data_IF_567564569033
#
_entry.id   IF_567564569033
#
_cell.length_a   1.000
_cell.length_b   1.000
_cell.length_c   1.000
_cell.angle_alpha   90.00
_cell.angle_beta   90.00
_cell.angle_gamma   90.00
#
_symmetry.space_group_name_H-M   'P 1'
#
loop_
_entity.id
_entity.type
_entity.pdbx_description
1 polymer ?
#
# COMPACT_ATOMS: atom_id res chain seq x y z
N UNK A 1 -11.10 7.76 -14.94
CA UNK A 1 -11.69 7.13 -13.20
C UNK A 1 -10.62 6.42 -12.66
N UNK A 2 -10.96 6.61 -11.66
CA UNK A 2 -9.90 6.85 -10.62
C UNK A 2 -9.65 4.95 -10.41
N UNK A 3 -8.52 4.31 -10.19
CA UNK A 3 -7.78 3.32 -9.69
C UNK A 3 -6.90 3.46 -8.22
N UNK A 4 -6.55 2.59 -7.79
CA UNK A 4 -5.83 2.06 -6.91
C UNK A 4 -4.96 0.97 -7.39
N UNK A 5 -3.92 1.40 -7.72
CA UNK A 5 -2.62 0.35 -8.41
C UNK A 5 -1.38 -0.09 -7.17
N UNK A 6 -1.06 -1.57 -7.01
CA UNK A 6 -0.02 -1.61 -6.11
C UNK A 6 1.12 -2.10 -6.78
N UNK A 7 2.36 -1.67 -6.55
CA UNK A 7 3.71 -1.64 -7.59
C UNK A 7 4.48 -2.30 -6.63
N UNK A 8 5.51 -3.29 -6.93
CA UNK A 8 6.45 -3.59 -5.75
C UNK A 8 7.69 -3.34 -6.86
N UNK A 9 8.26 -2.40 -6.34
CA UNK A 9 9.87 -1.75 -6.43
C UNK A 9 10.47 -3.46 -6.11
N UNK A 10 11.91 -3.47 -6.53
CA UNK A 10 12.89 -3.84 -6.13
C UNK A 10 13.91 -3.45 -6.38
N UNK A 11 14.77 -2.83 -5.13
CA UNK A 11 15.80 -1.31 -5.87
C UNK A 11 17.29 -1.76 -5.14
N UNK A 12 18.02 -2.04 -5.71
CA UNK A 12 19.67 -2.23 -5.72
C UNK A 12 19.73 -1.46 -4.60
N UNK A 13 21.65 -1.58 -4.16
CA UNK A 13 21.82 -0.46 -3.15
C UNK A 13 22.14 0.74 -3.62
N UNK A 14 21.39 1.59 -3.33
CA UNK A 14 21.72 3.61 -3.69
C UNK A 14 20.96 3.27 -4.88
N UNK A 15 20.33 2.58 -5.11
CA UNK A 15 19.21 2.90 -6.43
C UNK A 15 17.88 3.93 -5.96
N UNK A 16 17.74 4.89 -7.26
CA UNK A 16 16.68 5.56 -6.82
C UNK A 16 15.16 5.11 -7.09
N UNK A 17 14.34 5.46 -6.59
CA UNK A 17 12.87 5.75 -7.31
C UNK A 17 12.35 6.68 -7.39
N UNK A 18 12.18 6.96 -8.41
CA UNK A 18 11.59 8.45 -8.61
C UNK A 18 9.67 7.96 -8.73
N UNK A 19 9.43 9.02 -7.83
CA UNK A 19 7.95 9.33 -7.96
C UNK A 19 7.32 10.57 -8.50
N UNK A 20 6.99 10.47 -9.18
CA UNK A 20 6.26 11.69 -10.09
C UNK A 20 4.58 12.28 -9.04
N UNK A 21 4.26 13.37 -9.32
CA UNK A 21 3.21 13.92 -8.13
C UNK A 21 1.85 12.80 -8.48
N UNK A 22 0.88 12.85 -7.23
CA UNK A 22 0.02 11.73 -7.10
C UNK A 22 0.00 10.87 -5.91
N UNK A 23 -1.47 11.21 -5.53
CA UNK A 23 -1.54 10.33 -4.14
C UNK A 23 -0.84 8.82 -3.74
N UNK A 24 -0.55 8.81 -3.00
CA UNK A 24 0.42 7.45 -2.71
C UNK A 24 1.03 7.00 -1.06
N UNK A 25 1.09 5.66 -0.64
CA UNK A 25 1.64 5.39 0.24
C UNK A 25 2.76 3.89 -0.13
N UNK A 26 3.88 4.45 0.28
CA UNK A 26 4.74 3.32 0.46
C UNK A 26 5.09 2.77 1.53
N UNK A 27 5.29 1.58 1.38
CA UNK A 27 5.90 0.50 2.80
C UNK A 27 6.88 -0.23 2.29
N UNK A 28 7.68 -0.16 3.25
CA UNK A 28 9.55 -0.92 3.35
C UNK A 28 8.78 -2.49 3.65
N UNK A 29 8.99 -3.22 2.56
CA UNK A 29 9.10 -4.50 2.73
C UNK A 29 10.22 -5.34 3.67
N UNK A 30 11.01 -5.02 3.10
CA UNK A 30 12.67 -5.21 3.12
C UNK A 30 13.29 -3.98 3.16
N UNK A 31 14.93 -4.20 3.52
CA UNK A 31 15.70 -3.29 3.21
C UNK A 31 15.42 -1.81 4.26
N UNK A 32 16.00 -0.56 3.48
CA UNK A 32 15.36 1.18 3.90
C UNK A 32 15.58 1.27 2.31
N UNK A 33 14.30 2.64 2.42
CA UNK A 33 14.07 3.89 1.52
C UNK A 33 13.71 5.02 1.90
N UNK A 34 14.76 5.73 1.95
CA UNK A 34 14.86 7.51 2.38
C UNK A 34 14.68 7.42 3.80
N UNK A 35 15.89 6.60 4.63
CA UNK A 35 15.38 6.40 6.27
C UNK A 35 14.05 5.77 6.89
N UNK A 36 13.03 5.26 6.11
CA UNK A 36 12.35 4.53 6.36
C UNK A 36 12.89 3.17 6.67
N UNK A 37 12.58 2.19 7.58
CA UNK A 37 12.84 0.85 7.46
C UNK A 37 12.39 -0.04 7.11
N UNK A 38 12.37 -1.47 7.10
CA UNK A 38 11.74 -2.52 6.76
C UNK A 38 10.02 -2.21 7.88
N UNK A 39 9.28 -2.71 7.40
CA UNK A 39 8.29 -2.71 8.47
C UNK A 39 7.49 -0.87 8.26
N UNK A 40 7.92 -0.15 7.59
CA UNK A 40 6.90 0.99 7.98
C UNK A 40 6.55 1.81 6.65
N UNK A 41 5.34 2.57 7.08
CA UNK A 41 4.77 2.85 5.94
C UNK A 41 5.22 4.54 6.07
N UNK A 42 5.17 5.47 4.67
CA UNK A 42 4.56 6.65 4.66
C UNK A 42 3.89 7.21 3.33
N UNK A 43 2.93 8.01 3.51
CA UNK A 43 2.08 8.34 2.52
C UNK A 43 2.45 9.66 2.16
N UNK A 44 2.55 10.12 0.75
CA UNK A 44 3.13 11.29 0.03
C UNK A 44 2.02 11.66 -1.29
N UNK A 45 2.27 13.05 -1.89
CA UNK A 45 1.88 13.44 -2.70
C UNK A 45 2.63 14.09 -3.95
N UNK A 46 3.97 14.60 -3.26
CA UNK A 46 4.39 15.51 -4.41
C UNK A 46 5.38 14.67 -5.24
N UNK A 47 5.79 15.60 -5.96
CA UNK A 47 7.29 14.75 -6.71
C UNK A 47 8.42 14.40 -5.92
N UNK A 48 9.05 13.21 -5.90
CA UNK A 48 10.15 12.90 -5.11
C UNK A 48 11.00 11.97 -5.64
N UNK A 49 12.52 11.64 -5.06
CA UNK A 49 13.56 10.82 -4.90
C UNK A 49 13.81 10.36 -4.22
N UNK A 50 13.42 9.27 -4.20
CA UNK A 50 13.60 8.47 -2.71
C UNK A 50 14.61 7.43 -2.90
N UNK A 51 15.64 6.50 -2.39
CA UNK A 51 17.41 6.31 -2.40
C UNK A 51 17.08 5.32 -1.36
N UNK A 52 17.29 3.90 -2.30
CA UNK A 52 17.16 2.69 -1.23
C UNK A 52 18.66 2.29 -0.49
N UNK A 53 19.00 2.19 0.70
CA UNK A 53 19.68 2.06 1.77
C UNK A 53 20.79 1.56 1.14
N UNK A 54 22.12 0.91 1.90
CA UNK A 54 23.13 0.27 1.65
C UNK A 54 22.92 -1.42 1.33
N UNK A 55 22.52 -1.52 1.41
CA UNK A 55 21.42 -3.35 1.41
C UNK A 55 20.25 -3.80 0.36
N UNK A 56 20.02 -2.44 -0.25
CA UNK A 56 18.94 -2.35 -1.30
C UNK A 56 17.63 -2.15 -0.29
N UNK A 57 16.04 -2.46 -1.15
CA UNK A 57 14.98 -2.47 -0.53
C UNK A 57 14.17 -3.23 -1.54
N UNK A 58 13.26 -3.67 -0.83
CA UNK A 58 11.84 -4.21 -1.33
C UNK A 58 11.07 -2.96 -1.12
N UNK A 59 9.88 -2.17 -1.85
CA UNK A 59 9.19 -1.35 -1.90
C UNK A 59 8.00 -2.14 -2.09
N UNK A 60 6.69 -2.12 -1.54
CA UNK A 60 5.35 -1.89 -1.99
C UNK A 60 5.05 -0.22 -2.10
N UNK A 61 4.47 -0.14 -3.13
CA UNK A 61 3.66 1.03 -3.74
C UNK A 61 2.55 0.93 -3.63
N UNK A 62 1.25 1.99 -3.23
CA UNK A 62 0.12 1.99 -3.46
C UNK A 62 0.01 3.77 -3.83
N UNK A 63 -0.67 3.57 -5.92
CA UNK A 63 -1.12 5.20 -5.97
C UNK A 63 -2.33 4.86 -6.27
N UNK A 64 -3.14 6.06 -6.34
CA UNK A 64 -4.11 6.49 -6.57
C UNK A 64 -3.76 7.46 -7.95
N UNK A 65 -4.34 6.64 -8.89
CA UNK A 65 -4.41 7.19 -10.34
C UNK A 65 -5.58 7.32 -11.40
N UNK A 66 -5.99 7.77 -12.43
CA UNK A 66 -6.80 8.15 -13.38
C UNK A 66 -6.42 7.43 -14.45
N UNK A 67 -5.24 7.16 -14.46
CA UNK A 67 -4.65 5.86 -15.73
C UNK A 67 -4.28 4.52 -15.61
N UNK A 68 -4.80 3.77 -16.22
CA UNK A 68 -4.05 2.39 -16.47
C UNK A 68 -2.61 2.30 -16.39
N UNK A 69 -1.99 1.81 -16.06
CA UNK A 69 -0.57 1.30 -15.24
C UNK A 69 0.11 -0.24 -15.78
N UNK A 70 0.83 -0.33 -16.60
CA UNK A 70 1.00 -1.31 -17.34
C UNK A 70 2.22 -2.28 -16.48
N UNK A 71 2.79 -2.05 -15.29
CA UNK A 71 3.75 -2.45 -14.70
C UNK A 71 3.19 -2.68 -12.95
N UNK A 72 1.87 -2.11 -13.31
CA UNK A 72 1.14 -2.93 -11.48
C UNK A 72 0.52 -4.09 -11.47
N UNK A 73 1.17 -4.80 -10.25
CA UNK A 73 1.28 -6.35 -9.70
C UNK A 73 -0.52 -6.29 -9.49
N UNK A 74 -1.15 -5.39 -9.16
CA UNK A 74 -2.82 -5.38 -9.61
C UNK A 74 -2.88 -4.02 -9.16
N UNK A 75 -4.25 -4.01 -9.97
CA UNK A 75 -5.07 -2.56 -10.29
C UNK A 75 -6.55 -2.94 -10.20
N UNK A 76 -6.97 -1.90 -8.93
CA UNK A 76 -8.44 -1.88 -8.91
C UNK A 76 -9.31 -0.57 -9.41
N UNK A 77 -10.15 -0.63 -9.72
CA UNK A 77 -10.74 0.43 -9.83
C UNK A 77 -11.52 0.67 -8.55
N UNK A 78 -11.38 1.94 -8.31
CA UNK A 78 -11.94 2.47 -6.82
C UNK A 78 -13.41 3.35 -6.99
N UNK A 79 -14.58 3.32 -7.01
CA UNK A 79 -15.94 4.03 -7.05
C UNK A 79 -15.90 4.76 -5.51
N UNK A 80 -15.03 6.12 -5.77
CA UNK A 80 -15.75 7.18 -4.62
C UNK A 80 -16.44 8.25 -4.39
N UNK A 81 -17.34 8.45 -3.89
CA UNK A 81 -18.01 9.65 -4.14
C UNK A 81 -17.42 10.98 -3.97
N UNK A 82 -17.86 12.01 -5.03
CA UNK A 82 -16.99 13.00 -5.55
C UNK A 82 -17.26 14.11 -4.72
N UNK A 83 -18.11 14.26 -3.34
CA UNK A 83 -18.53 15.15 -2.70
C UNK A 83 -17.60 14.66 -1.32
N UNK A 84 -17.12 13.76 -1.34
CA UNK A 84 -16.88 13.16 -0.11
C UNK A 84 -15.79 13.37 0.11
N UNK A 85 -14.36 13.49 1.30
CA UNK A 85 -12.96 13.61 1.51
C UNK A 85 -12.82 12.21 1.61
N UNK A 86 -11.44 11.80 1.26
CA UNK A 86 -10.75 10.20 1.23
C UNK A 86 -9.73 10.22 2.12
N UNK A 87 -9.32 9.31 2.65
CA UNK A 87 -7.93 9.16 3.18
C UNK A 87 -7.26 7.55 2.95
N UNK A 88 -5.89 7.71 2.39
CA UNK A 88 -5.29 6.18 2.24
C UNK A 88 -4.88 5.48 3.54
N UNK A 89 -5.09 4.69 3.83
CA UNK A 89 -4.77 4.31 6.02
C UNK A 89 -3.87 3.32 4.86
N UNK A 90 -2.73 3.21 5.65
CA UNK A 90 -1.70 2.05 5.78
C UNK A 90 -1.98 0.76 6.71
N UNK A 91 -2.80 -0.28 6.82
CA UNK A 91 -3.03 -0.94 7.89
C UNK A 91 -1.84 -2.38 8.04
N UNK A 92 -1.12 -2.99 8.84
CA UNK A 92 -0.88 -3.96 9.29
C UNK A 92 -2.09 -5.15 9.49
N UNK A 93 -2.30 -6.00 8.58
CA UNK A 93 -3.49 -7.09 9.08
C UNK A 93 -4.10 -7.50 10.37
N UNK A 94 -5.26 -7.50 10.65
CA UNK A 94 -6.07 -8.31 11.21
C UNK A 94 -7.42 -7.78 10.88
N UNK A 95 -8.26 -8.75 10.20
CA UNK A 95 -9.90 -8.53 10.11
C UNK A 95 -9.96 -7.62 8.75
N UNK A 96 -11.04 -7.70 8.35
CA UNK A 96 -12.14 -7.42 7.50
C UNK A 96 -11.62 -5.49 7.34
N UNK A 97 -11.46 -5.39 6.25
CA UNK A 97 -11.70 -3.70 5.75
C UNK A 97 -12.73 -2.77 5.49
N UNK A 98 -12.43 -1.47 6.46
CA UNK A 98 -14.34 -1.20 5.82
C UNK A 98 -13.66 0.45 4.72
N UNK A 99 -13.53 -0.29 4.15
CA UNK A 99 -13.24 0.48 2.38
C UNK A 99 -12.31 -0.76 1.27
N UNK A 100 -13.07 -0.27 -0.05
CA UNK A 100 -11.87 -0.19 -0.85
C UNK A 100 -10.56 -0.27 -0.65
N UNK A 101 -9.54 -1.25 -1.15
CA UNK A 101 -8.26 -1.50 -1.11
C UNK A 101 -7.87 -2.44 -2.02
N UNK A 102 -6.60 -2.24 -1.87
CA UNK A 102 -5.59 -3.08 -2.08
C UNK A 102 -4.42 -3.70 -0.94
N UNK A 103 -4.80 -5.34 -0.23
CA UNK A 103 -4.02 -6.06 0.09
C UNK A 103 -2.64 -6.39 -0.23
N UNK A 104 -1.39 -7.07 0.52
CA UNK A 104 -0.22 -7.54 -0.17
C UNK A 104 0.21 -8.63 0.70
N UNK A 105 0.43 -9.75 1.10
CA UNK A 105 0.96 -10.76 1.82
C UNK A 105 2.31 -10.62 1.24
N UNK A 106 2.88 -10.82 3.08
CA UNK A 106 4.43 -10.23 3.10
C UNK A 106 5.03 -11.54 3.45
N UNK A 107 4.33 -12.94 4.09
CA UNK A 107 4.82 -14.02 4.64
C UNK A 107 3.75 -14.56 4.93
N UNK A 108 3.74 -16.40 5.17
CA UNK A 108 3.14 -17.71 5.60
C UNK A 108 2.12 -18.25 4.28
N UNK A 109 1.05 -18.40 4.73
CA UNK A 109 -0.31 -18.70 4.04
C UNK A 109 -1.29 -18.04 4.30
N UNK A 110 -1.59 -17.21 3.87
CA UNK A 110 -3.26 -17.00 4.23
C UNK A 110 -3.93 -17.20 2.43
N UNK A 111 -5.54 -17.71 3.20
CA UNK A 111 -6.89 -17.58 2.46
C UNK A 111 -7.44 -16.25 2.26
N UNK A 112 -7.41 -15.70 0.85
CA UNK A 112 -8.61 -14.88 1.03
C UNK A 112 -9.27 -14.98 -0.20
N UNK A 113 -10.98 -14.90 0.54
CA UNK A 113 -12.12 -15.60 -0.35
C UNK A 113 -12.10 -16.77 -0.53
N UNK A 114 -11.25 -17.75 -0.09
CA UNK A 114 -10.99 -19.27 -0.20
C UNK A 114 -9.98 -19.53 -0.99
N UNK A 115 -9.40 -18.93 -1.38
CA UNK A 115 -8.30 -18.99 -2.42
C UNK A 115 -7.19 -18.95 -1.91
N UNK A 116 -5.80 -19.72 -1.95
CA UNK A 116 -4.33 -19.67 -1.19
C UNK A 116 -3.98 -18.48 -2.44
N UNK A 117 -3.45 -17.78 -1.10
CA UNK A 117 -2.44 -16.18 -1.36
C UNK A 117 -1.05 -16.34 -1.24
N UNK A 118 -0.31 -16.55 -1.82
CA UNK A 118 1.43 -16.85 -1.28
C UNK A 118 1.95 -15.32 -1.23
N UNK A 119 3.11 -15.64 -0.26
CA UNK A 119 3.89 -14.81 -0.02
C UNK A 119 4.48 -13.19 -1.60
N UNK A 120 4.10 -12.15 -1.20
CA UNK A 120 4.16 -11.24 -1.84
C UNK A 120 2.83 -11.00 -2.98
N UNK A 121 1.84 -12.00 -2.90
CA UNK A 121 0.65 -12.07 -3.46
C UNK A 121 -0.53 -10.88 -3.04
N UNK A 122 -1.04 -10.26 -4.36
CA UNK A 122 -1.91 -9.24 -4.14
C UNK A 122 -3.58 -9.26 -4.06
N UNK A 123 -4.10 -9.04 -3.36
CA UNK A 123 -5.76 -8.86 -3.51
C UNK A 123 -6.59 -7.57 -3.11
N UNK A 124 -7.83 -7.56 -3.65
CA UNK A 124 -8.53 -6.48 -3.59
C UNK A 124 -9.55 -6.39 -2.20
N UNK A 125 -9.57 -5.19 -1.77
CA UNK A 125 -10.06 -5.25 -0.10
C UNK A 125 -11.75 -4.87 -1.02
N UNK A 126 -12.77 -4.84 -0.34
CA UNK A 126 -12.96 -5.88 1.05
C UNK A 126 -12.96 -7.46 0.86
N UNK A 127 -12.13 -7.97 1.70
CA UNK A 127 -11.79 -9.72 1.34
C UNK A 127 -12.36 -10.14 2.44
N UNK A 128 -12.36 -11.81 2.67
CA UNK A 128 -12.18 -12.77 3.75
C UNK A 128 -11.05 -13.02 3.89
N UNK A 129 -10.02 -12.52 4.78
CA UNK A 129 -8.81 -12.67 5.00
C UNK A 129 -8.34 -13.56 6.52
N UNK A 130 -7.96 -15.05 5.64
CA UNK A 130 -7.66 -16.15 7.02
C UNK A 130 -6.34 -16.81 7.43
N UNK A 131 -5.94 -17.74 7.87
CA UNK A 131 -5.07 -18.29 7.79
C UNK A 131 -3.82 -17.87 8.90
N UNK A 132 -2.15 -18.15 8.57
CA UNK A 132 -1.46 -18.18 9.52
C UNK A 132 -0.28 -17.24 8.53
N UNK A 133 -0.34 -16.15 8.71
CA UNK A 133 0.62 -14.97 7.78
C UNK A 133 0.60 -13.47 8.50
N UNK A 134 1.29 -12.38 7.84
CA UNK A 134 1.25 -11.47 7.48
C UNK A 134 0.98 -10.56 6.01
N UNK A 135 0.15 -9.69 6.43
CA UNK A 135 0.01 -8.26 5.41
C UNK A 135 -0.31 -7.60 5.17
N UNK A 136 0.27 -6.94 4.78
CA UNK A 136 -0.22 -5.27 4.52
C UNK A 136 -1.03 -4.35 3.44
N UNK A 137 -2.18 -3.97 3.70
CA UNK A 137 -3.41 -3.38 2.92
C UNK A 137 -2.99 -1.69 3.10
N UNK A 138 -3.57 -1.24 1.90
CA UNK A 138 -4.08 0.13 1.80
C UNK A 138 -5.21 0.46 1.66
N UNK A 139 -6.59 1.06 2.26
CA UNK A 139 -7.90 0.97 1.96
C UNK A 139 -7.88 2.40 2.02
N UNK A 140 -9.07 2.79 0.90
CA UNK A 140 -9.62 4.30 1.24
C UNK A 140 -10.40 4.57 2.22
N UNK A 141 -10.40 5.32 3.03
CA UNK A 141 -11.86 5.41 4.10
C UNK A 141 -11.96 6.88 4.04
N UNK A 142 -13.55 7.32 4.32
CA UNK A 142 -13.78 8.86 4.70
C UNK A 142 -13.11 9.23 5.55
N UNK A 143 -13.10 10.80 5.16
CA UNK A 143 -11.93 11.30 6.24
C UNK A 143 -12.55 11.81 7.82
N UNK A 144 -13.96 11.43 7.65
CA UNK A 144 -14.21 11.25 8.91
C UNK A 144 -14.49 10.08 10.00
N UNK A 145 -14.21 8.92 9.19
CA UNK A 145 -13.96 7.46 9.82
C UNK A 145 -12.69 6.82 9.90
N UNK A 146 -11.75 8.10 9.62
CA UNK A 146 -9.93 7.78 9.55
C UNK A 146 -9.54 7.48 11.20
N UNK A 147 -10.29 7.58 12.05
CA UNK A 147 -10.08 7.82 13.48
C UNK A 147 -10.43 6.53 14.70
N UNK A 148 -11.12 5.98 13.29
CA UNK A 148 -11.14 4.49 13.96
C UNK A 148 -9.96 3.50 14.75
N UNK A 149 -10.51 2.44 15.66
CA UNK A 149 -9.77 1.56 16.27
C UNK A 149 -8.35 0.72 15.66
N UNK A 150 -8.00 1.06 14.97
CA UNK A 150 -7.37 0.48 14.08
C UNK A 150 -5.80 0.43 14.18
N UNK A 151 -4.86 -0.55 14.58
CA UNK A 151 -3.31 -0.13 14.34
C UNK A 151 -2.45 0.56 13.13
N UNK A 152 -3.23 1.75 12.39
CA UNK A 152 -2.52 2.11 11.58
C UNK A 152 -0.97 2.77 11.50
N UNK A 153 -0.24 2.19 10.50
CA UNK A 153 1.10 2.23 10.30
C UNK A 153 1.07 4.04 9.36
N UNK A 154 0.25 4.19 8.86
CA UNK A 154 0.39 5.60 8.39
C UNK A 154 -1.17 6.16 8.62
N UNK A 155 -1.18 7.33 8.78
CA UNK A 155 -2.80 7.92 9.12
C UNK A 155 -2.41 9.69 8.15
N UNK A 156 -1.04 10.02 8.18
CA UNK A 156 -0.92 11.33 7.92
C UNK A 156 0.61 11.59 6.77
N UNK A 157 0.70 12.38 6.38
CA UNK A 157 1.49 13.08 5.44
C UNK A 157 2.96 12.95 5.90
N UNK A 158 4.16 11.88 5.75
CA UNK A 158 5.02 12.77 6.07
C UNK A 158 5.71 13.38 4.31
N UNK A 159 6.35 14.36 4.59
CA UNK A 159 6.67 14.80 3.44
C UNK A 159 8.19 13.43 2.72
N UNK A 160 7.52 12.78 2.03
CA UNK A 160 8.14 12.11 0.86
C UNK A 160 9.12 13.15 0.30
#
# INVERSE_FOLDING_TARGET
MTSLSLYEDLLAPGERLELAAGGRIVYVASGELASLHAGSAAFGSEEAALAAGGDGATVLRWELTEWSVEDAKLSAHVELDPWADYAMRCERGAGPAEGPGIGCVLRGELSVDGETVRPFGAFVEPADVSGRGAFVRVVLVRSEDANGDGDALAQGAIRL
#
